data_IF_519656210724
#
_entry.id   IF_519656210724
#
_cell.length_a   1.000
_cell.length_b   1.000
_cell.length_c   1.000
_cell.angle_alpha   90.00
_cell.angle_beta   90.00
_cell.angle_gamma   90.00
#
_symmetry.space_group_name_H-M   'P 1'
#
loop_
_entity.id
_entity.type
_entity.pdbx_description
1 polymer ?
#
# COMPACT_ATOMS: atom_id res chain seq x y z
N UNK A 1 -9.48 11.73 67.16
CA UNK A 1 -10.07 13.03 66.65
C UNK A 1 -8.78 13.78 66.44
N UNK A 2 -8.39 14.10 65.52
CA UNK A 2 -8.32 15.41 64.27
C UNK A 2 -7.03 16.76 64.80
N UNK A 3 -6.39 16.42 64.31
CA UNK A 3 -5.49 17.80 64.57
C UNK A 3 -5.96 19.44 64.01
N UNK A 4 -5.51 20.54 64.43
CA UNK A 4 -4.31 20.99 63.25
C UNK A 4 -3.11 21.94 63.65
N UNK A 5 -2.87 22.14 62.21
CA UNK A 5 -1.80 22.44 62.02
C UNK A 5 -1.03 23.72 61.96
N UNK A 6 -0.25 24.77 62.27
CA UNK A 6 0.84 25.93 62.21
C UNK A 6 2.04 26.05 63.11
N UNK A 7 2.88 26.59 62.64
CA UNK A 7 3.62 27.41 62.54
C UNK A 7 5.01 26.78 62.40
N UNK A 8 5.20 27.84 60.61
CA UNK A 8 6.56 28.54 59.90
C UNK A 8 7.95 28.18 60.55
N UNK A 9 9.12 27.53 59.52
CA UNK A 9 10.36 27.36 59.63
C UNK A 9 10.70 28.14 58.69
N UNK A 10 11.41 29.56 59.32
CA UNK A 10 11.83 30.29 57.90
C UNK A 10 13.28 30.07 57.36
N UNK A 11 13.71 29.66 55.97
CA UNK A 11 14.80 29.45 55.46
C UNK A 11 15.51 30.79 55.25
N UNK A 12 16.78 31.02 56.02
CA UNK A 12 17.77 31.81 56.04
C UNK A 12 19.04 30.56 55.65
N UNK A 13 19.93 30.95 54.76
CA UNK A 13 20.62 30.69 54.55
C UNK A 13 20.85 29.17 53.66
N UNK A 14 21.48 29.32 52.35
CA UNK A 14 22.66 28.82 52.08
C UNK A 14 23.08 28.49 50.81
N UNK A 15 24.24 28.80 50.24
CA UNK A 15 24.58 28.88 48.65
C UNK A 15 25.29 27.67 48.97
N UNK A 16 24.46 26.89 47.74
CA UNK A 16 25.19 25.34 47.70
C UNK A 16 26.34 25.71 46.24
N UNK A 17 27.24 25.35 46.29
CA UNK A 17 27.86 25.63 44.84
C UNK A 17 27.94 24.64 44.02
N UNK A 18 27.85 24.66 43.13
CA UNK A 18 27.83 23.74 41.58
C UNK A 18 29.07 22.33 41.74
N UNK A 19 27.96 20.86 41.80
CA UNK A 19 29.11 20.38 41.40
C UNK A 19 29.66 20.01 40.03
N UNK A 20 30.33 20.15 39.11
CA UNK A 20 31.01 19.83 37.98
C UNK A 20 31.47 18.63 38.32
N UNK A 21 30.37 17.50 37.68
CA UNK A 21 30.32 16.79 37.00
C UNK A 21 29.45 15.97 36.09
N UNK A 22 29.31 16.62 34.92
CA UNK A 22 27.90 15.86 33.84
C UNK A 22 28.91 14.44 33.33
N UNK A 23 27.97 13.20 33.25
CA UNK A 23 28.51 11.88 33.10
C UNK A 23 29.51 12.41 30.94
N UNK A 24 30.23 11.92 30.58
CA UNK A 24 29.99 11.98 28.80
C UNK A 24 28.68 11.14 28.50
N UNK A 25 28.08 11.80 27.37
CA UNK A 25 27.37 11.23 26.31
C UNK A 25 26.15 10.89 27.25
N UNK A 26 25.13 11.52 28.03
CA UNK A 26 23.79 11.48 28.29
C UNK A 26 23.36 12.52 26.96
N UNK A 27 22.76 12.03 25.67
CA UNK A 27 22.41 12.82 24.73
C UNK A 27 20.73 12.79 24.91
N UNK A 28 20.42 14.00 25.99
CA UNK A 28 18.73 14.18 25.95
C UNK A 28 18.78 15.00 25.02
N UNK A 29 17.01 14.92 24.33
CA UNK A 29 16.93 16.28 23.48
C UNK A 29 17.05 17.06 23.45
N UNK A 30 17.72 18.57 23.56
CA UNK A 30 17.45 19.68 24.18
C UNK A 30 17.05 20.54 23.47
N UNK A 31 15.93 20.64 23.62
CA UNK A 31 14.97 22.25 22.79
C UNK A 31 15.38 23.58 23.11
N UNK A 32 16.15 23.75 22.29
CA UNK A 32 16.94 25.21 22.40
C UNK A 32 15.28 26.38 22.04
N UNK A 33 14.89 26.87 22.71
CA UNK A 33 13.43 27.41 22.92
C UNK A 33 14.10 28.66 22.36
N UNK A 34 15.29 29.18 22.67
CA UNK A 34 16.09 30.32 22.47
C UNK A 34 15.64 31.00 21.31
N UNK A 35 15.03 32.12 20.84
CA UNK A 35 14.66 33.08 19.19
C UNK A 35 13.99 31.95 18.62
N UNK A 36 13.32 30.93 19.22
CA UNK A 36 12.00 30.65 18.37
C UNK A 36 10.72 31.43 18.75
N UNK A 37 9.76 31.75 18.10
CA UNK A 37 8.71 32.00 18.26
C UNK A 37 7.52 31.67 18.81
N UNK A 38 7.34 31.97 20.15
CA UNK A 38 6.13 30.68 21.42
C UNK A 38 4.73 30.53 20.23
N UNK A 39 4.68 31.68 19.57
CA UNK A 39 3.42 31.32 17.88
C UNK A 39 3.60 30.78 17.44
N UNK A 40 3.05 29.89 16.19
CA UNK A 40 3.71 29.64 14.54
C UNK A 40 3.03 31.26 14.25
N UNK A 41 3.75 31.87 13.44
CA UNK A 41 3.81 33.50 12.84
C UNK A 41 3.12 33.09 11.27
N UNK A 42 2.90 31.52 10.95
CA UNK A 42 2.29 31.31 9.84
C UNK A 42 0.66 30.81 10.08
N UNK A 43 -0.28 31.34 9.60
CA UNK A 43 -1.69 31.47 9.44
C UNK A 43 -1.30 29.74 8.53
N UNK A 44 -2.31 28.73 9.27
CA UNK A 44 -2.53 27.63 8.62
C UNK A 44 -3.41 27.94 7.44
N UNK A 45 -2.85 28.11 6.29
CA UNK A 45 -3.73 27.95 5.42
C UNK A 45 -4.06 26.48 4.99
N UNK A 46 -5.22 26.45 5.30
CA UNK A 46 -6.15 24.86 4.67
C UNK A 46 -5.71 24.57 3.19
N UNK A 47 -5.22 23.66 3.14
CA UNK A 47 -4.73 22.69 1.83
C UNK A 47 -6.05 21.92 1.52
N UNK A 48 -6.58 22.83 0.29
CA UNK A 48 -7.77 21.97 0.15
C UNK A 48 -6.87 20.97 -1.16
N UNK A 49 -6.85 19.63 -0.47
CA UNK A 49 -6.01 18.78 -1.32
C UNK A 49 -7.18 18.31 -2.23
N UNK A 50 -7.01 18.39 -3.69
CA UNK A 50 -7.89 17.39 -4.21
C UNK A 50 -8.21 16.22 -4.33
N UNK A 51 -9.45 15.61 -3.61
CA UNK A 51 -10.06 14.12 -3.70
C UNK A 51 -10.24 14.31 -4.90
N UNK A 52 -9.13 12.75 -5.64
CA UNK A 52 -9.33 12.60 -6.34
C UNK A 52 -10.79 11.94 -6.87
N UNK A 53 -11.36 12.01 -7.59
CA UNK A 53 -12.90 11.65 -8.02
C UNK A 53 -13.48 9.57 -8.38
N UNK A 54 -11.98 9.67 -8.52
CA UNK A 54 -11.92 7.67 -8.57
C UNK A 54 -12.58 7.46 -7.22
N UNK A 55 -12.55 7.93 -6.21
CA UNK A 55 -13.02 7.42 -5.09
C UNK A 55 -14.81 7.10 -4.59
N UNK A 56 -15.36 8.61 -5.48
CA UNK A 56 -16.65 8.49 -5.52
C UNK A 56 -17.53 7.93 -6.95
N UNK A 57 -17.06 7.50 -7.63
CA UNK A 57 -17.24 7.05 -9.09
C UNK A 57 -18.05 4.95 -8.81
N UNK A 58 -17.93 4.63 -7.90
CA UNK A 58 -18.84 3.57 -7.59
C UNK A 58 -18.18 2.30 -8.21
N UNK A 59 -17.09 2.57 -8.85
CA UNK A 59 -16.31 1.61 -9.35
C UNK A 59 -15.95 0.77 -8.19
N UNK A 60 -16.62 -0.44 -8.08
CA UNK A 60 -16.65 -1.56 -7.14
C UNK A 60 -16.58 -2.85 -7.95
N UNK A 61 -16.52 -2.51 -9.13
CA UNK A 61 -16.92 -3.89 -9.78
C UNK A 61 -15.08 -4.11 -9.72
N UNK A 62 -15.33 -5.86 -10.06
CA UNK A 62 -13.99 -6.90 -9.46
C UNK A 62 -13.56 -6.55 -10.76
N UNK A 63 -12.00 -6.35 -11.09
CA UNK A 63 -11.36 -5.99 -12.09
C UNK A 63 -10.69 -7.18 -12.76
N UNK A 64 -11.77 -7.38 -13.58
CA UNK A 64 -11.33 -8.79 -14.80
C UNK A 64 -10.20 -8.31 -15.83
N UNK A 65 -8.89 -9.52 -16.02
CA UNK A 65 -8.46 -9.33 -17.10
C UNK A 65 -8.46 -10.91 -17.89
N UNK A 66 -8.75 -10.76 -18.87
CA UNK A 66 -9.06 -11.69 -20.42
C UNK A 66 -7.21 -11.37 -20.99
N UNK A 67 -6.64 -12.42 -21.16
CA UNK A 67 -5.54 -12.38 -21.87
C UNK A 67 -5.67 -13.65 -22.68
N UNK A 68 -5.72 -13.05 -24.74
CA UNK A 68 -5.21 -13.81 -25.27
C UNK A 68 -4.01 -13.93 -25.65
N UNK A 69 -3.63 -15.22 -25.73
CA UNK A 69 -2.22 -15.71 -25.79
C UNK A 69 -2.53 -16.61 -26.86
N UNK A 70 -1.25 -16.98 -27.27
CA UNK A 70 -0.71 -18.37 -28.50
C UNK A 70 0.17 -19.21 -27.73
N UNK A 71 0.70 -20.67 -28.08
CA UNK A 71 1.31 -21.56 -27.50
C UNK A 71 2.50 -20.92 -27.55
N UNK A 72 3.35 -19.90 -28.41
CA UNK A 72 4.27 -19.90 -28.61
C UNK A 72 4.70 -18.60 -27.49
N UNK A 73 3.71 -18.16 -27.63
CA UNK A 73 3.90 -16.47 -26.18
C UNK A 73 3.47 -17.07 -25.62
N UNK A 74 2.98 -18.37 -24.61
CA UNK A 74 2.46 -18.55 -23.31
C UNK A 74 3.59 -18.80 -22.32
N UNK A 75 4.65 -19.23 -22.76
CA UNK A 75 5.78 -19.71 -21.71
C UNK A 75 6.84 -18.32 -21.28
N UNK A 76 6.62 -16.96 -22.55
CA UNK A 76 6.99 -15.61 -21.82
C UNK A 76 6.36 -14.89 -21.11
N UNK A 77 5.14 -14.28 -22.64
CA UNK A 77 4.33 -13.46 -21.99
C UNK A 77 3.43 -13.50 -21.04
N UNK A 78 2.93 -15.03 -20.94
CA UNK A 78 1.61 -14.77 -20.23
C UNK A 78 2.55 -15.20 -18.76
N UNK A 79 3.20 -15.71 -18.39
CA UNK A 79 4.02 -16.13 -17.46
C UNK A 79 4.23 -14.37 -16.60
N UNK A 80 4.82 -13.71 -17.64
CA UNK A 80 5.30 -12.22 -16.82
C UNK A 80 4.17 -11.27 -16.47
N UNK A 81 2.74 -11.45 -17.67
CA UNK A 81 1.79 -10.61 -17.29
C UNK A 81 1.46 -11.54 -15.82
N UNK A 82 0.97 -12.54 -15.60
CA UNK A 82 0.63 -13.12 -14.26
C UNK A 82 1.53 -12.52 -13.43
N UNK A 83 2.59 -13.20 -13.48
CA UNK A 83 3.34 -12.10 -12.73
C UNK A 83 3.65 -10.70 -11.81
N UNK A 84 2.90 -10.32 -13.13
CA UNK A 84 2.89 -8.69 -13.11
C UNK A 84 1.56 -7.88 -12.88
N UNK A 85 0.33 -8.32 -13.05
CA UNK A 85 -0.82 -8.23 -12.92
C UNK A 85 -1.39 -8.89 -12.12
N UNK A 86 -1.47 -10.15 -11.34
CA UNK A 86 -2.03 -10.90 -10.29
C UNK A 86 -2.46 -9.85 -9.07
N UNK A 87 -1.21 -9.31 -8.93
CA UNK A 87 -1.92 -8.47 -7.50
C UNK A 87 -2.58 -7.38 -7.51
N UNK A 88 -3.11 -6.61 -9.06
CA UNK A 88 -3.79 -5.96 -9.45
C UNK A 88 -5.59 -5.96 -9.78
N UNK A 89 -5.29 -7.22 -10.11
CA UNK A 89 -6.85 -7.46 -10.64
C UNK A 89 -7.44 -8.84 -9.87
N UNK A 90 -8.28 -8.75 -9.68
CA UNK A 90 -9.10 -9.82 -9.05
C UNK A 90 -9.17 -11.34 -9.66
N UNK A 91 -9.16 -11.32 -10.76
CA UNK A 91 -9.93 -12.27 -12.03
C UNK A 91 -8.82 -12.31 -13.11
N UNK A 92 -8.01 -13.29 -13.43
CA UNK A 92 -7.09 -13.19 -14.51
C UNK A 92 -7.45 -14.59 -15.29
N UNK A 93 -7.76 -14.51 -16.49
CA UNK A 93 -8.08 -15.47 -17.37
C UNK A 93 -7.05 -15.72 -18.56
N UNK A 94 -6.49 -16.69 -18.72
CA UNK A 94 -5.84 -17.23 -20.20
C UNK A 94 -6.68 -18.01 -21.46
N UNK A 95 -6.58 -17.25 -22.46
CA UNK A 95 -7.47 -17.22 -23.31
C UNK A 95 -6.58 -17.85 -24.81
N UNK A 96 -6.80 -19.01 -25.24
CA UNK A 96 -5.61 -19.66 -26.14
C UNK A 96 -6.57 -20.45 -27.01
N UNK A 97 -6.26 -21.42 -28.46
CA UNK A 97 -7.05 -22.43 -28.60
C UNK A 97 -7.12 -23.62 -27.71
N UNK A 98 -7.88 -24.82 -28.42
CA UNK A 98 -7.64 -26.08 -27.03
C UNK A 98 -6.57 -26.81 -26.72
N UNK A 99 -6.05 -26.66 -28.32
CA UNK A 99 -4.54 -27.22 -28.60
C UNK A 99 -3.17 -26.73 -28.06
N UNK A 100 -3.63 -25.65 -27.71
CA UNK A 100 -2.72 -24.40 -26.90
C UNK A 100 -2.78 -24.67 -25.51
N UNK A 101 -3.96 -24.30 -25.47
CA UNK A 101 -4.35 -24.56 -23.84
C UNK A 101 -3.86 -26.36 -23.18
N UNK A 102 -4.43 -27.15 -23.82
CA UNK A 102 -3.71 -28.83 -23.31
C UNK A 102 -2.18 -28.93 -23.23
N UNK A 103 -1.49 -28.08 -24.46
CA UNK A 103 -0.27 -27.91 -24.33
C UNK A 103 0.70 -26.84 -22.50
N UNK A 104 -0.24 -26.03 -22.76
CA UNK A 104 -0.11 -25.01 -21.61
C UNK A 104 -0.30 -25.72 -20.11
N UNK A 105 -1.52 -26.57 -20.22
CA UNK A 105 -1.72 -27.58 -19.13
C UNK A 105 0.00 -28.37 -18.27
N UNK A 106 0.04 -29.25 -19.96
CA UNK A 106 1.13 -30.22 -19.77
C UNK A 106 2.34 -29.95 -19.12
N UNK A 107 2.58 -28.55 -19.66
CA UNK A 107 3.81 -27.70 -19.28
C UNK A 107 4.13 -27.18 -17.71
N UNK A 108 2.84 -27.84 -16.90
CA UNK A 108 2.94 -26.91 -15.52
C UNK A 108 2.94 -25.98 -15.42
N UNK A 109 2.61 -24.66 -16.02
CA UNK A 109 2.08 -23.33 -15.74
C UNK A 109 1.73 -22.87 -15.07
N UNK A 110 2.29 -21.89 -13.65
CA UNK A 110 1.39 -21.80 -12.73
C UNK A 110 0.68 -20.56 -13.31
N UNK A 111 -0.29 -20.74 -14.49
CA UNK A 111 -1.18 -19.44 -15.22
C UNK A 111 -2.37 -20.01 -14.70
N UNK A 112 -3.63 -18.95 -13.65
CA UNK A 112 -4.99 -18.89 -13.13
C UNK A 112 -5.81 -19.70 -14.53
N UNK A 113 -6.54 -20.36 -14.18
CA UNK A 113 -7.85 -20.14 -15.58
C UNK A 113 -7.56 -20.03 -16.71
N UNK A 114 -7.00 -21.41 -17.20
CA UNK A 114 -6.86 -21.79 -18.77
C UNK A 114 -8.13 -21.86 -19.31
N UNK A 115 -8.23 -21.39 -20.44
CA UNK A 115 -9.58 -21.80 -21.18
C UNK A 115 -9.23 -21.37 -22.79
N UNK A 116 -9.38 -22.98 -22.89
CA UNK A 116 -9.22 -23.25 -24.26
C UNK A 116 -10.73 -23.20 -25.47
N UNK A 117 -9.90 -22.23 -26.57
CA UNK A 117 -11.48 -22.61 -27.79
C UNK A 117 -11.33 -23.61 -28.20
N UNK A 118 -12.17 -24.71 -28.76
CA UNK A 118 -12.42 -26.07 -29.83
C UNK A 118 -12.03 -24.65 -31.50
N UNK A 119 -13.17 -23.57 -31.49
CA UNK A 119 -13.30 -23.08 -32.77
C UNK A 119 -11.97 -22.05 -32.68
N UNK A 120 -11.37 -22.21 -33.92
CA UNK A 120 -9.48 -21.59 -34.24
C UNK A 120 -9.85 -20.10 -34.76
N UNK A 121 -11.29 -20.21 -35.33
CA UNK A 121 -11.09 -18.49 -36.07
C UNK A 121 -11.02 -17.62 -35.21
N UNK A 122 -9.94 -17.06 -35.45
CA UNK A 122 -9.51 -15.65 -34.98
C UNK A 122 -10.75 -14.74 -34.63
N UNK A 123 -11.37 -14.04 -35.66
CA UNK A 123 -12.82 -13.32 -35.89
C UNK A 123 -13.37 -13.58 -34.81
N UNK A 124 -14.15 -14.97 -34.27
CA UNK A 124 -14.74 -15.69 -33.58
C UNK A 124 -13.96 -15.46 -32.41
N UNK A 125 -12.86 -15.51 -31.51
CA UNK A 125 -12.20 -15.97 -30.14
C UNK A 125 -12.94 -14.73 -29.09
N UNK A 126 -12.44 -13.48 -29.95
CA UNK A 126 -13.73 -12.22 -29.00
C UNK A 126 -14.92 -12.65 -28.28
N UNK A 127 -15.72 -12.95 -29.06
CA UNK A 127 -17.03 -13.59 -29.26
C UNK A 127 -17.03 -14.82 -28.06
N UNK A 128 -15.92 -16.15 -28.19
CA UNK A 128 -16.15 -16.89 -27.34
C UNK A 128 -15.63 -16.32 -25.77
N UNK A 129 -14.44 -15.34 -25.77
CA UNK A 129 -13.92 -14.94 -24.47
C UNK A 129 -15.46 -14.25 -23.77
N UNK A 130 -15.89 -13.53 -24.66
CA UNK A 130 -17.32 -12.80 -23.99
C UNK A 130 -18.12 -13.59 -23.40
N UNK A 131 -18.37 -15.05 -24.05
CA UNK A 131 -19.19 -16.02 -23.60
C UNK A 131 -19.02 -16.61 -22.45
N UNK A 132 -17.64 -16.48 -21.46
CA UNK A 132 -16.84 -16.71 -20.71
C UNK A 132 -17.38 -15.94 -19.79
N UNK A 133 -17.14 -14.29 -19.88
CA UNK A 133 -17.69 -13.44 -19.09
C UNK A 133 -18.77 -13.41 -18.72
N UNK A 134 -19.45 -13.60 -19.18
CA UNK A 134 -21.57 -13.59 -18.82
C UNK A 134 -21.78 -14.84 -18.74
#
# INVERSE_FOLDING_TARGET
MISPIRTDCSITGDRVPTPTSQPPNEFHPKVNLAGKPLKPKKVPKTFVRPRYYSTELGIRERLFMGIMTTESTVRSLAVAANKTTSHYVDKLMFFMDAAGAEKAQVINLRLPGIVGFVDAREILKPFHMLKVLD
#
